data_IF_957008640977
#
_entry.id   IF_957008640977
#
_cell.length_a   1.000
_cell.length_b   1.000
_cell.length_c   1.000
_cell.angle_alpha   90.00
_cell.angle_beta   90.00
_cell.angle_gamma   90.00
#
_symmetry.space_group_name_H-M   'P 1'
#
loop_
_entity.id
_entity.type
_entity.pdbx_description
1 polymer ?
#
# COMPACT_ATOMS: atom_id res chain seq x y z
N UNK A 1 -5.09 9.67 17.79
CA UNK A 1 -4.73 8.86 16.48
C UNK A 1 -4.39 7.54 16.79
N UNK A 2 -4.63 6.40 16.56
CA UNK A 2 -4.12 5.22 16.58
C UNK A 2 -3.14 5.21 15.39
N UNK A 3 -2.07 4.15 15.75
CA UNK A 3 -1.13 3.48 14.88
C UNK A 3 -1.90 2.11 14.27
N UNK A 4 -1.63 1.51 13.20
CA UNK A 4 -1.69 0.46 12.05
C UNK A 4 -0.51 -0.19 11.72
N UNK A 5 0.12 -0.88 12.36
CA UNK A 5 1.20 -1.45 11.69
C UNK A 5 0.74 -2.53 10.52
N UNK A 6 1.21 -2.28 9.07
CA UNK A 6 0.43 -3.30 7.61
C UNK A 6 1.33 -3.73 7.25
N UNK A 7 1.60 -5.46 7.24
CA UNK A 7 3.00 -5.62 6.37
C UNK A 7 2.52 -6.65 5.49
N UNK A 8 2.77 -6.60 4.27
CA UNK A 8 2.75 -7.11 3.03
C UNK A 8 3.15 -7.67 2.10
N UNK A 9 3.10 -8.86 1.37
CA UNK A 9 3.84 -9.24 0.41
C UNK A 9 3.16 -10.24 -0.66
N UNK A 10 3.73 -10.69 -1.45
CA UNK A 10 3.33 -11.01 -2.76
C UNK A 10 4.37 -11.77 -3.74
N UNK A 11 3.31 -12.61 -4.66
CA UNK A 11 4.25 -13.33 -5.69
C UNK A 11 3.14 -13.17 -6.75
N UNK A 12 3.75 -13.66 -8.02
CA UNK A 12 2.63 -13.72 -9.89
C UNK A 12 1.56 -14.80 -9.10
N UNK A 13 0.71 -15.32 -8.11
CA UNK A 13 -0.30 -15.84 -8.59
C UNK A 13 -1.15 -15.91 -6.85
N UNK A 14 -0.77 -15.09 -6.19
CA UNK A 14 -1.41 -14.59 -4.65
C UNK A 14 -0.51 -13.37 -3.97
N UNK A 15 -1.13 -12.92 -3.27
CA UNK A 15 -0.91 -11.56 -2.50
C UNK A 15 -1.09 -11.77 -1.10
N UNK A 16 -0.92 -11.15 0.55
CA UNK A 16 -1.43 -11.42 1.82
C UNK A 16 -1.05 -10.10 2.15
N UNK A 17 -1.60 -9.73 3.12
CA UNK A 17 -1.66 -8.68 4.18
C UNK A 17 -2.35 -8.52 5.22
N UNK A 18 -0.85 -8.14 6.27
CA UNK A 18 -1.11 -8.48 8.07
C UNK A 18 -1.47 -7.11 8.69
N UNK A 19 -2.23 -6.84 9.14
CA UNK A 19 -2.57 -5.99 9.96
C UNK A 19 -2.53 -5.96 11.40
N UNK A 20 -2.15 -4.95 12.30
CA UNK A 20 -1.99 -4.57 13.40
C UNK A 20 -2.11 -3.53 14.21
N UNK A 21 -3.30 -3.22 15.42
CA UNK A 21 -3.42 -1.99 16.25
C UNK A 21 -3.73 -2.29 17.27
N UNK A 22 -3.44 -1.56 18.52
CA UNK A 22 -3.75 -1.60 19.88
C UNK A 22 -4.62 -0.32 20.10
N UNK A 23 -5.61 -0.84 20.60
CA UNK A 23 -6.83 0.13 21.41
C UNK A 23 -7.04 -0.65 22.69
N UNK A 24 -7.06 0.07 23.35
CA UNK A 24 -7.69 0.00 25.14
C UNK A 24 -6.77 -1.29 25.80
N UNK A 25 -5.55 -1.35 25.53
CA UNK A 25 -4.87 -2.31 25.94
C UNK A 25 -4.89 -3.82 25.73
N UNK A 26 -5.96 -3.31 24.27
CA UNK A 26 -5.60 -5.23 23.11
C UNK A 26 -5.19 -5.00 22.13
N UNK A 27 -4.83 -6.06 21.61
CA UNK A 27 -4.25 -6.30 20.38
C UNK A 27 -5.07 -6.86 19.20
N UNK A 28 -5.11 -5.77 18.25
CA UNK A 28 -6.50 -6.17 17.49
C UNK A 28 -5.69 -6.70 16.38
N UNK A 29 -5.93 -7.85 15.33
CA UNK A 29 -5.00 -8.38 14.62
C UNK A 29 -6.12 -8.74 13.33
N UNK A 30 -5.75 -8.46 12.20
CA UNK A 30 -6.33 -8.87 10.60
C UNK A 30 -5.80 -9.75 9.51
N UNK A 31 -5.66 -10.67 9.48
CA UNK A 31 -5.08 -10.89 8.07
C UNK A 31 -6.14 -10.69 6.58
N UNK A 32 -5.37 -10.49 5.14
CA UNK A 32 -6.07 -10.66 4.25
C UNK A 32 -4.76 -11.55 3.54
N UNK A 33 -5.51 -12.31 2.74
CA UNK A 33 -4.87 -13.04 1.86
C UNK A 33 -6.23 -12.78 0.28
N UNK A 34 -5.45 -13.52 -0.68
CA UNK A 34 -6.24 -13.48 -1.91
C UNK A 34 -5.09 -14.02 -3.48
N UNK A 35 -6.07 -14.92 -4.10
CA UNK A 35 -5.67 -15.16 -5.38
C UNK A 35 -5.63 -14.37 -6.55
N UNK A 36 -4.56 -14.48 -7.16
CA UNK A 36 -4.67 -13.19 -8.27
C UNK A 36 -3.33 -13.73 -9.67
N UNK A 37 -3.65 -13.77 -10.37
CA UNK A 37 -2.68 -14.09 -11.47
C UNK A 37 -2.45 -12.71 -12.50
N UNK A 38 -0.96 -12.57 -11.80
CA UNK A 38 -0.11 -11.01 -11.78
C UNK A 38 0.88 -10.39 -12.00
N UNK A 39 1.56 -9.56 -11.84
CA UNK A 39 2.88 -9.06 -11.83
C UNK A 39 3.29 -9.12 -10.10
N UNK A 40 4.04 -9.60 -9.92
CA UNK A 40 4.44 -9.65 -7.94
C UNK A 40 4.23 -8.10 -7.62
N UNK A 41 4.68 -7.00 -8.42
CA UNK A 41 4.46 -5.51 -8.19
C UNK A 41 3.09 -5.32 -7.93
N UNK A 42 1.96 -5.87 -9.21
CA UNK A 42 0.58 -5.65 -9.02
C UNK A 42 -0.19 -6.28 -7.83
N UNK A 43 0.36 -7.61 -7.23
CA UNK A 43 0.18 -8.01 -6.10
C UNK A 43 0.41 -7.12 -4.95
N UNK A 44 1.07 -6.87 -4.43
CA UNK A 44 1.88 -6.43 -3.59
C UNK A 44 1.06 -5.32 -3.46
N UNK A 45 0.50 -4.06 -4.76
CA UNK A 45 0.01 -2.99 -4.53
C UNK A 45 -1.60 -4.14 -4.06
N UNK A 46 -2.67 -4.85 -4.45
CA UNK A 46 -3.54 -5.33 -4.19
C UNK A 46 -3.76 -5.61 -2.84
N UNK A 47 -2.52 -6.22 -2.39
CA UNK A 47 -2.77 -6.32 -0.83
C UNK A 47 -2.86 -5.10 -0.04
N UNK A 48 -1.94 -3.94 -0.26
CA UNK A 48 -2.07 -3.14 -0.09
C UNK A 48 -3.71 -2.46 0.27
N UNK A 49 -3.65 -1.98 -1.03
CA UNK A 49 -5.57 -2.06 -1.21
C UNK A 49 -6.19 -2.46 -0.24
N UNK A 50 -6.06 -4.08 -0.51
CA UNK A 50 -7.22 -4.46 0.52
C UNK A 50 -7.07 -4.33 1.94
N UNK A 51 -5.52 -4.07 2.52
CA UNK A 51 -5.55 -3.46 4.32
C UNK A 51 -5.84 -2.27 3.96
N UNK A 52 -6.20 -1.41 2.94
CA UNK A 52 -6.53 0.74 3.53
C UNK A 52 -8.03 0.18 3.05
N UNK A 53 -9.02 -0.98 2.53
CA UNK A 53 -10.12 -0.83 1.98
C UNK A 53 -10.90 -1.42 3.66
N UNK A 54 -10.09 -1.99 4.38
CA UNK A 54 -10.84 -2.48 5.68
C UNK A 54 -10.51 -1.87 6.82
N UNK A 55 -9.71 -0.29 6.78
CA UNK A 55 -9.81 0.85 7.96
C UNK A 55 -10.59 1.30 7.23
N UNK A 56 -11.58 1.97 8.60
CA UNK A 56 -12.95 2.52 8.61
C UNK A 56 -12.59 4.09 9.04
N UNK A 57 -11.14 4.17 9.56
CA UNK A 57 -11.17 5.47 10.29
C UNK A 57 -9.50 6.23 9.96
N UNK A 58 -9.64 7.63 10.09
CA UNK A 58 -7.82 7.91 9.48
C UNK A 58 -7.16 7.58 11.11
N UNK A 59 -6.46 7.03 10.50
CA UNK A 59 -5.46 6.74 11.40
C UNK A 59 -3.69 6.92 10.43
N UNK A 60 -2.63 6.13 11.70
CA UNK A 60 -1.17 6.16 11.31
C UNK A 60 -0.77 4.78 10.81
N UNK A 61 -0.11 4.87 9.56
CA UNK A 61 0.09 3.55 8.72
C UNK A 61 1.87 3.36 9.00
N UNK A 62 2.16 2.86 9.53
CA UNK A 62 3.39 1.75 9.68
C UNK A 62 3.34 0.40 8.51
N UNK A 63 3.92 0.94 7.27
CA UNK A 63 3.37 -0.36 6.15
C UNK A 63 5.26 -0.58 5.80
N UNK A 64 4.98 -1.94 5.86
CA UNK A 64 6.08 -2.76 5.80
C UNK A 64 5.82 -3.32 4.35
N UNK A 65 7.17 -3.49 3.26
CA UNK A 65 6.87 -4.31 1.40
C UNK A 65 8.25 -4.44 1.78
N UNK A 66 8.00 -6.28 1.17
CA UNK A 66 9.22 -6.84 0.64
C UNK A 66 9.49 -6.22 -1.17
N UNK A 67 9.00 -5.01 -1.54
CA UNK A 67 8.83 -4.52 -3.00
C UNK A 67 9.64 -3.59 -3.00
N UNK A 68 10.95 -3.62 -3.11
CA UNK A 68 11.50 -2.59 -3.06
C UNK A 68 11.20 -1.05 -4.37
N UNK A 69 10.87 -1.09 -5.33
CA UNK A 69 9.93 -0.09 -5.90
C UNK A 69 8.54 0.55 -5.15
N UNK A 70 7.68 -0.17 -4.69
CA UNK A 70 6.76 0.36 -3.75
C UNK A 70 7.12 1.28 -2.80
N UNK A 71 8.35 0.74 -2.24
CA UNK A 71 9.18 1.55 -0.89
C UNK A 71 9.71 2.70 -1.48
N UNK A 72 10.63 2.90 -2.84
CA UNK A 72 11.15 4.04 -3.54
C UNK A 72 10.01 5.02 -3.70
N UNK A 73 8.54 4.03 -4.12
CA UNK A 73 7.82 5.05 -4.54
C UNK A 73 7.25 5.95 -3.35
N UNK A 74 7.09 5.59 -2.43
CA UNK A 74 6.55 6.29 -1.12
C UNK A 74 7.69 7.52 -0.77
N UNK A 75 8.83 6.40 -0.35
CA UNK A 75 10.15 7.57 0.06
C UNK A 75 10.82 8.77 -0.64
N UNK A 76 10.89 8.84 -2.21
CA UNK A 76 11.24 9.43 -3.10
C UNK A 76 9.91 10.50 -3.61
N UNK A 77 8.52 9.98 -2.95
CA UNK A 77 7.31 11.43 -3.29
C UNK A 77 7.14 11.05 -4.57
N UNK A 78 7.14 9.89 -5.55
CA UNK A 78 6.45 9.60 -6.72
C UNK A 78 5.29 9.69 -7.00
N UNK A 79 4.60 8.99 -6.07
CA UNK A 79 3.08 9.28 -5.77
C UNK A 79 2.75 10.49 -6.42
N UNK A 80 2.91 11.61 -5.42
CA UNK A 80 2.75 13.33 -5.76
C UNK A 80 2.91 13.58 -6.94
N UNK A 81 4.31 13.30 -7.42
CA UNK A 81 4.76 13.80 -8.70
C UNK A 81 3.78 13.00 -9.92
N UNK A 82 3.47 11.70 -9.65
CA UNK A 82 2.55 10.92 -10.64
C UNK A 82 1.23 11.71 -10.60
N UNK A 83 0.58 11.69 -9.43
CA UNK A 83 -0.62 12.17 -9.18
C UNK A 83 -0.79 13.91 -10.21
N UNK A 84 0.35 14.72 -9.58
CA UNK A 84 0.27 15.76 -10.59
C UNK A 84 0.37 16.05 -12.08
N UNK A 85 1.13 14.60 -12.12
CA UNK A 85 1.28 14.44 -14.04
C UNK A 85 0.49 13.28 -14.63
N UNK A 86 -1.16 13.48 -14.01
CA UNK A 86 -1.86 12.12 -14.39
C UNK A 86 -1.21 10.98 -15.00
N UNK A 87 -0.57 10.55 -13.63
CA UNK A 87 -0.21 9.39 -13.67
C UNK A 87 0.89 8.68 -14.79
N UNK A 88 1.55 9.96 -15.30
CA UNK A 88 2.53 9.57 -16.26
C UNK A 88 3.84 9.81 -16.23
N UNK A 89 4.68 8.96 -16.66
CA UNK A 89 6.69 9.29 -16.31
C UNK A 89 7.14 10.57 -17.21
N UNK A 90 8.35 10.51 -17.03
CA UNK A 90 9.01 11.80 -17.72
C UNK A 90 8.56 12.16 -19.25
N UNK A 91 8.59 10.82 -19.79
CA UNK A 91 8.59 10.46 -20.76
C UNK A 91 7.02 10.28 -21.62
N UNK A 92 5.82 10.94 -20.51
CA UNK A 92 4.60 11.20 -21.39
C UNK A 92 3.80 9.56 -21.49
N UNK A 93 4.68 8.65 -21.04
CA UNK A 93 4.01 7.34 -21.25
C UNK A 93 3.51 6.92 -19.46
N UNK A 94 2.02 6.36 -19.74
CA UNK A 94 1.17 6.15 -18.44
C UNK A 94 2.12 5.31 -17.45
N UNK A 95 2.32 5.62 -16.58
CA UNK A 95 2.93 4.02 -15.59
C UNK A 95 2.69 2.58 -15.14
N UNK A 96 3.31 2.11 -15.00
CA UNK A 96 2.73 0.72 -14.83
C UNK A 96 1.67 0.91 -13.32
N UNK A 97 0.86 0.07 -14.01
CA UNK A 97 0.19 -0.10 -12.36
C UNK A 97 -1.00 1.33 -12.24
N UNK A 98 -0.50 1.90 -12.95
CA UNK A 98 -1.55 3.40 -13.03
C UNK A 98 -2.80 3.55 -12.60
N UNK A 99 -3.60 2.39 -12.64
CA UNK A 99 -5.14 2.06 -11.84
C UNK A 99 -4.87 2.02 -10.46
N UNK A 100 -4.53 1.24 -9.92
CA UNK A 100 -4.19 0.81 -8.60
C UNK A 100 -3.37 1.54 -7.77
N UNK A 101 -2.61 2.80 -9.01
CA UNK A 101 -1.79 3.85 -8.28
C UNK A 101 -2.80 5.06 -7.40
N UNK A 102 -3.84 5.07 -8.35
CA UNK A 102 -4.64 5.96 -8.20
C UNK A 102 -5.62 5.70 -7.18
N UNK A 103 -6.36 4.22 -7.09
CA UNK A 103 -6.83 4.06 -6.11
C UNK A 103 -5.90 4.29 -4.79
N UNK A 104 -5.47 3.57 -4.72
CA UNK A 104 -4.60 3.73 -3.31
C UNK A 104 -3.84 4.86 -3.21
N UNK A 105 -3.53 6.13 -3.97
CA UNK A 105 -3.69 7.47 -3.58
C UNK A 105 -5.00 8.06 -2.95
N UNK A 106 -5.96 7.44 -3.20
CA UNK A 106 -7.63 7.98 -3.04
C UNK A 106 -7.67 7.49 -1.30
N UNK A 107 -7.27 6.51 -1.19
CA UNK A 107 -7.75 5.77 0.13
C UNK A 107 -6.35 6.06 0.96
N UNK A 108 -5.65 6.72 0.47
CA UNK A 108 -4.46 7.20 1.37
C UNK A 108 -4.54 8.73 1.74
N UNK A 109 -5.22 9.08 1.04
CA UNK A 109 -5.85 11.32 1.56
C UNK A 109 -6.08 11.14 2.94
N UNK A 110 -6.83 10.27 3.87
CA UNK A 110 -7.15 10.82 5.12
C UNK A 110 -6.21 9.81 5.72
N UNK A 111 -4.98 9.18 5.77
CA UNK A 111 -3.86 8.70 6.18
C UNK A 111 -3.01 9.18 6.35
N UNK A 112 -1.85 9.65 7.74
CA UNK A 112 -0.57 9.66 7.69
C UNK A 112 0.13 8.47 7.34
N UNK A 113 1.13 8.42 7.06
CA UNK A 113 2.12 7.80 6.83
C UNK A 113 3.50 7.29 6.99
N UNK A 114 3.98 5.60 7.07
CA UNK A 114 5.81 5.99 6.56
C UNK A 114 5.96 4.73 6.16
N UNK A 115 6.63 4.18 5.10
CA UNK A 115 6.81 3.43 4.79
C UNK A 115 8.19 2.62 4.51
N UNK A 116 8.27 1.30 5.32
CA UNK A 116 9.83 0.76 5.46
C UNK A 116 9.85 -0.44 4.86
N UNK A 117 11.18 -0.90 4.69
CA UNK A 117 11.48 -2.47 4.31
C UNK A 117 11.32 -2.95 5.40
N UNK A 118 10.25 -4.13 4.94
CA UNK A 118 9.68 -5.38 5.86
C UNK A 118 10.98 -6.64 5.69
N UNK A 119 10.83 -7.14 6.80
CA UNK A 119 11.73 -8.12 6.84
C UNK A 119 11.77 -9.73 5.87
#
# INVERSE_FOLDING_TARGET
MYEVEIRIGANANKYWGKMQFEAKNQIHKKEIEGERSASKQSNTLEALICCLKALNKPCMLSIYSTEDYIISAFQQGWLQNWQKNNWKNSQGNTIRNAEQWKELWELLKPHSRRVMKGD
#
